data_IF_320098630965
#
_entry.id   IF_320098630965
#
_cell.length_a   1.000
_cell.length_b   1.000
_cell.length_c   1.000
_cell.angle_alpha   90.00
_cell.angle_beta   90.00
_cell.angle_gamma   90.00
#
_symmetry.space_group_name_H-M   'P 1'
#
loop_
_entity.id
_entity.type
_entity.pdbx_description
1 polymer ?
#
# COMPACT_ATOMS: atom_id res chain seq x y z
N UNK A 1 3.44 -5.93 -23.04
CA UNK A 1 4.25 -6.30 -23.40
C UNK A 1 5.52 -6.59 -22.51
N UNK A 2 5.81 -7.78 -22.46
CA UNK A 2 6.98 -8.23 -21.49
C UNK A 2 8.35 -7.07 -22.29
N UNK A 3 9.03 -6.25 -20.99
CA UNK A 3 10.16 -5.73 -21.11
C UNK A 3 10.99 -6.02 -22.76
N UNK A 4 11.03 -4.74 -23.64
CA UNK A 4 12.42 -4.83 -24.28
C UNK A 4 13.33 -5.25 -23.37
N UNK A 5 13.73 -6.27 -23.67
CA UNK A 5 15.60 -7.41 -23.48
C UNK A 5 16.75 -5.96 -22.86
N UNK A 6 16.46 -5.25 -21.93
CA UNK A 6 17.46 -3.90 -21.36
C UNK A 6 18.71 -5.12 -21.35
N UNK A 7 19.82 -5.67 -21.64
CA UNK A 7 20.76 -5.91 -21.70
C UNK A 7 21.24 -5.79 -20.31
N UNK A 8 21.41 -6.56 -19.47
CA UNK A 8 21.68 -7.06 -17.85
C UNK A 8 23.51 -6.80 -18.19
N UNK A 9 24.39 -6.03 -17.64
CA UNK A 9 24.28 -4.73 -16.20
C UNK A 9 23.76 -4.08 -16.21
N UNK A 10 22.43 -3.62 -15.49
CA UNK A 10 21.85 -2.32 -15.25
C UNK A 10 23.32 -1.46 -15.65
N UNK A 11 22.90 -0.11 -17.13
CA UNK A 11 24.18 1.01 -17.23
C UNK A 11 23.35 2.19 -15.88
N UNK A 12 24.32 2.21 -15.53
CA UNK A 12 24.09 3.51 -14.43
C UNK A 12 25.31 4.74 -14.86
N UNK A 13 24.65 5.82 -15.19
CA UNK A 13 25.72 6.51 -15.17
C UNK A 13 26.08 7.74 -14.12
N UNK A 14 26.85 7.93 -14.09
CA UNK A 14 27.73 8.94 -12.52
C UNK A 14 27.45 10.54 -12.79
N UNK A 15 26.83 11.33 -12.59
CA UNK A 15 27.16 12.64 -12.46
C UNK A 15 27.74 13.71 -11.07
N UNK A 16 28.19 14.53 -11.23
CA UNK A 16 29.31 14.95 -10.04
C UNK A 16 28.80 16.72 -10.35
N UNK A 17 28.48 17.18 -11.51
CA UNK A 17 27.61 18.11 -11.54
C UNK A 17 26.29 18.66 -12.18
N UNK A 18 25.59 19.85 -12.09
CA UNK A 18 24.28 20.38 -12.70
C UNK A 18 23.27 19.28 -12.32
N UNK A 19 23.23 19.52 -10.66
CA UNK A 19 22.13 18.43 -10.02
C UNK A 19 20.81 18.82 -10.40
N UNK A 20 19.82 17.59 -10.75
CA UNK A 20 18.51 18.26 -11.18
C UNK A 20 17.89 18.38 -10.62
N UNK A 21 17.51 19.38 -9.29
CA UNK A 21 16.81 19.77 -8.43
C UNK A 21 15.48 19.79 -8.71
N UNK A 22 14.90 19.76 -9.97
CA UNK A 22 13.45 19.96 -10.30
C UNK A 22 13.19 18.42 -10.43
N UNK A 23 13.57 17.60 -10.30
CA UNK A 23 13.17 15.90 -10.85
C UNK A 23 13.91 15.27 -9.29
N UNK A 24 15.17 15.56 -8.86
CA UNK A 24 15.50 14.56 -7.51
C UNK A 24 15.51 15.48 -6.22
N UNK A 25 14.99 14.52 -5.21
CA UNK A 25 15.06 15.32 -3.87
C UNK A 25 16.27 16.34 -3.61
N UNK A 26 15.98 17.56 -2.88
CA UNK A 26 17.37 18.44 -2.86
C UNK A 26 18.67 17.22 -2.03
N UNK A 27 20.05 17.84 -2.32
CA UNK A 27 20.92 17.46 -1.34
C UNK A 27 21.10 18.17 0.02
N UNK A 28 21.41 17.79 1.07
CA UNK A 28 22.61 16.61 0.59
C UNK A 28 21.29 15.00 1.31
N UNK A 29 21.33 13.81 0.60
CA UNK A 29 20.97 12.75 0.51
C UNK A 29 21.71 11.98 2.48
N UNK A 30 21.29 12.64 3.43
CA UNK A 30 22.25 12.38 4.22
C UNK A 30 21.63 10.38 4.97
N UNK A 31 22.61 9.65 5.26
CA UNK A 31 22.25 8.82 5.71
C UNK A 31 20.85 8.65 6.44
N UNK A 32 20.83 9.96 7.66
CA UNK A 32 19.56 10.24 8.57
C UNK A 32 18.45 10.26 7.36
N UNK A 33 18.78 11.23 6.48
CA UNK A 33 17.48 11.56 5.69
C UNK A 33 17.46 10.35 4.98
N UNK A 34 17.62 9.40 4.57
CA UNK A 34 17.39 8.20 4.18
C UNK A 34 16.44 7.32 5.03
N UNK A 35 17.32 7.21 5.88
CA UNK A 35 16.99 5.96 7.62
C UNK A 35 14.95 6.87 7.74
N UNK A 36 14.77 8.23 7.96
CA UNK A 36 14.07 8.77 8.42
C UNK A 36 12.68 9.20 7.25
N UNK A 37 13.38 8.71 5.89
CA UNK A 37 12.31 8.45 5.07
C UNK A 37 11.79 6.86 4.91
N UNK A 38 12.53 6.13 5.00
CA UNK A 38 12.75 4.28 5.23
C UNK A 38 11.52 4.66 6.78
N UNK A 39 11.45 4.82 7.74
CA UNK A 39 10.42 4.72 8.94
C UNK A 39 9.23 5.73 8.75
N UNK A 40 9.17 6.56 8.09
CA UNK A 40 8.21 7.53 7.31
C UNK A 40 7.41 6.55 6.39
N UNK A 41 8.10 5.59 5.47
CA UNK A 41 7.04 4.92 4.63
C UNK A 41 6.59 3.56 5.81
N UNK A 42 7.42 2.62 6.65
CA UNK A 42 6.53 2.08 7.62
C UNK A 42 5.65 2.79 8.53
N UNK A 43 6.02 4.00 8.98
CA UNK A 43 4.55 4.45 9.88
C UNK A 43 3.45 5.00 8.84
N UNK A 44 3.45 5.32 7.91
CA UNK A 44 2.33 5.25 6.12
C UNK A 44 1.55 3.87 6.12
N UNK A 45 2.67 2.72 6.25
CA UNK A 45 2.05 1.39 5.89
C UNK A 45 0.95 1.29 7.19
N UNK A 46 1.61 1.13 8.05
CA UNK A 46 0.97 0.82 9.27
C UNK A 46 -0.16 1.56 10.19
N UNK A 47 -0.59 3.11 9.42
CA UNK A 47 -1.69 4.41 9.57
C UNK A 47 -2.25 3.14 8.71
N UNK A 48 -2.35 2.86 7.63
CA UNK A 48 -3.15 2.02 6.82
C UNK A 48 -3.33 0.95 6.97
N UNK A 49 -2.67 -0.08 7.90
CA UNK A 49 -2.99 -1.52 8.37
C UNK A 49 -4.06 -1.69 9.67
N UNK A 50 -3.34 -0.65 10.32
CA UNK A 50 -3.99 -0.75 12.07
C UNK A 50 -3.53 0.67 12.89
N UNK A 51 -4.22 1.33 11.84
CA UNK A 51 -3.88 3.01 12.47
C UNK A 51 -2.87 3.35 13.33
N UNK A 52 -2.02 2.93 12.81
CA UNK A 52 -0.41 3.42 13.69
C UNK A 52 -0.47 2.81 15.04
N UNK A 53 -1.26 1.39 15.27
CA UNK A 53 -1.28 0.85 16.66
C UNK A 53 0.05 0.17 16.75
N UNK A 54 0.47 -0.48 16.31
CA UNK A 54 2.11 -1.55 16.25
C UNK A 54 3.30 -0.77 15.82
N UNK A 55 3.01 0.58 15.12
CA UNK A 55 4.54 1.39 15.40
C UNK A 55 4.52 1.94 16.81
N UNK A 56 3.48 2.54 16.86
CA UNK A 56 3.07 3.14 18.20
C UNK A 56 3.64 2.47 19.88
N UNK A 57 3.52 1.23 19.37
CA UNK A 57 4.10 0.23 20.90
C UNK A 57 5.42 -0.31 20.82
N UNK A 58 5.91 0.26 19.40
CA UNK A 58 7.38 -0.50 19.37
C UNK A 58 8.21 0.96 20.20
N UNK A 59 9.64 0.24 20.61
CA UNK A 59 10.53 1.44 21.00
C UNK A 59 11.33 1.44 20.26
N UNK A 60 11.89 2.36 20.64
CA UNK A 60 13.49 3.15 19.17
C UNK A 60 14.18 2.34 19.23
N UNK A 61 14.78 1.44 19.69
CA UNK A 61 15.11 0.07 19.83
C UNK A 61 14.74 -0.65 18.45
N UNK A 62 13.25 -0.86 18.76
CA UNK A 62 13.05 -2.10 17.50
C UNK A 62 12.65 -1.10 16.13
N UNK A 63 13.07 0.09 16.10
CA UNK A 63 12.63 1.25 14.61
C UNK A 63 14.10 1.29 14.57
N UNK A 64 15.42 1.01 15.46
CA UNK A 64 16.86 1.01 15.13
C UNK A 64 17.04 0.13 14.30
N UNK A 65 16.26 -1.55 15.43
CA UNK A 65 16.54 -2.65 14.57
C UNK A 65 16.53 -3.39 12.67
N UNK A 66 14.86 -2.27 12.82
CA UNK A 66 14.58 -2.55 11.57
C UNK A 66 15.21 -1.99 10.48
N UNK A 67 15.72 -0.40 10.83
CA UNK A 67 16.34 -0.27 9.99
C UNK A 67 17.94 -0.84 9.40
N UNK A 68 18.48 -0.95 10.99
CA UNK A 68 19.98 -1.72 10.84
C UNK A 68 19.78 -3.11 10.37
N UNK A 69 18.64 -4.29 10.21
CA UNK A 69 18.64 -4.91 9.36
C UNK A 69 18.44 -5.01 7.71
N UNK A 70 17.58 -3.85 7.25
CA UNK A 70 18.00 -3.29 6.06
C UNK A 70 18.93 -2.88 5.67
N UNK A 71 19.97 -2.34 6.35
CA UNK A 71 21.18 -1.99 6.14
C UNK A 71 21.94 -2.55 5.85
N UNK A 72 22.28 -3.45 7.17
CA UNK A 72 23.29 -4.52 6.62
C UNK A 72 22.78 -5.66 5.98
N UNK A 73 21.87 -5.90 5.46
CA UNK A 73 21.03 -7.53 4.99
C UNK A 73 21.01 -8.18 5.78
N UNK A 74 20.66 -8.44 7.15
CA UNK A 74 20.34 -8.93 7.92
C UNK A 74 19.00 -9.15 7.95
N UNK A 75 17.84 -10.41 7.28
CA UNK A 75 16.80 -11.04 7.37
C UNK A 75 15.94 -11.03 8.38
N UNK A 76 17.07 -12.19 9.55
CA UNK A 76 16.11 -12.39 10.52
C UNK A 76 16.39 -11.62 11.90
N UNK A 77 16.91 -10.35 11.72
CA UNK A 77 17.44 -9.09 12.55
C UNK A 77 16.00 -8.48 12.34
N UNK A 78 15.65 -7.65 10.60
CA UNK A 78 14.77 -7.02 10.08
C UNK A 78 13.41 -7.98 10.86
N UNK A 79 13.30 -9.23 10.04
CA UNK A 79 11.82 -9.60 10.78
C UNK A 79 11.51 -10.38 11.84
N UNK A 80 12.12 -10.27 12.71
CA UNK A 80 12.11 -10.57 13.73
C UNK A 80 11.30 -8.93 14.40
N UNK A 81 11.20 -8.06 13.91
CA UNK A 81 10.08 -7.02 13.98
C UNK A 81 9.55 -6.30 13.18
N UNK A 82 9.48 -6.47 11.93
CA UNK A 82 8.43 -6.73 10.98
C UNK A 82 7.08 -7.88 10.67
N UNK A 83 7.51 -8.42 11.89
CA UNK A 83 5.97 -9.22 12.22
C UNK A 83 5.53 -9.34 12.44
N UNK A 84 5.46 -8.48 13.10
CA UNK A 84 4.58 -7.73 13.95
C UNK A 84 3.84 -6.58 13.38
N UNK A 85 4.37 -6.06 12.27
CA UNK A 85 3.68 -5.33 11.42
C UNK A 85 2.83 -6.11 10.17
N UNK A 86 3.10 -6.78 10.21
CA UNK A 86 2.17 -8.25 9.35
C UNK A 86 1.34 -9.33 10.05
N UNK A 87 1.44 -9.11 11.13
CA UNK A 87 0.10 -9.83 11.71
C UNK A 87 -1.41 -8.94 12.08
N UNK A 88 -2.57 -9.44 11.57
CA UNK A 88 -3.74 -8.41 11.30
C UNK A 88 -4.41 -8.19 12.96
N UNK A 89 -4.92 -7.15 13.10
CA UNK A 89 -5.10 -7.03 14.66
C UNK A 89 -6.26 -7.99 14.79
N UNK A 90 -7.02 -8.45 16.25
CA UNK A 90 -7.99 -9.13 16.32
C UNK A 90 -8.76 -8.39 16.28
N UNK A 91 -10.04 -8.31 14.92
CA UNK A 91 -11.37 -7.64 15.07
C UNK A 91 -12.02 -7.70 16.58
N UNK A 92 -11.54 -7.22 17.53
CA UNK A 92 -13.15 -7.08 18.58
C UNK A 92 -13.61 -5.84 18.23
N UNK A 93 -14.99 -6.31 17.61
CA UNK A 93 -15.73 -5.35 17.29
C UNK A 93 -16.66 -4.04 18.28
N UNK A 94 -16.25 -4.07 19.16
CA UNK A 94 -16.20 -3.39 20.09
C UNK A 94 -15.85 -2.32 21.35
N UNK A 95 -14.38 -2.11 21.04
CA UNK A 95 -13.34 -1.83 22.05
C UNK A 95 -11.96 -0.74 21.22
N UNK A 96 -12.91 0.23 20.25
CA UNK A 96 -12.04 1.19 19.87
C UNK A 96 -13.16 2.43 20.96
N UNK A 97 -12.62 3.25 21.59
CA UNK A 97 -13.35 4.15 21.54
C UNK A 97 -13.37 5.10 20.31
N UNK A 98 -15.08 5.23 20.20
CA UNK A 98 -15.42 5.99 19.23
C UNK A 98 -15.56 7.42 20.20
N UNK A 99 -14.60 8.41 20.12
CA UNK A 99 -15.05 9.32 20.56
C UNK A 99 -16.51 10.18 19.83
N UNK A 100 -17.55 9.93 20.00
CA UNK A 100 -18.60 10.55 19.66
C UNK A 100 -19.25 11.24 21.09
N UNK A 101 -18.66 12.43 21.14
CA UNK A 101 -19.61 13.33 21.94
C UNK A 101 -21.44 12.67 21.91
N UNK A 102 -21.74 12.15 23.07
CA UNK A 102 -23.79 12.20 23.31
C UNK A 102 -23.87 12.47 24.42
N UNK A 103 -24.74 13.32 24.41
CA UNK A 103 -25.59 14.00 25.35
C UNK A 103 -26.83 12.79 25.58
N UNK A 104 -27.19 12.38 27.32
CA UNK A 104 -28.10 11.08 27.69
C UNK A 104 -28.92 10.95 27.43
N UNK A 105 -29.58 9.53 27.06
CA UNK A 105 -30.54 9.34 27.58
C UNK A 105 -31.14 7.85 27.62
N UNK A 106 -31.50 7.15 28.70
CA UNK A 106 -32.21 6.06 30.05
C UNK A 106 -32.33 5.22 29.07
N UNK A 107 -32.31 3.75 30.15
CA UNK A 107 -32.14 2.65 29.35
C UNK A 107 -33.39 1.70 29.82
N UNK A 108 -33.70 0.59 28.24
CA UNK A 108 -35.06 -0.21 28.66
C UNK A 108 -34.26 -1.54 28.46
N UNK A 109 -34.89 -2.87 29.12
CA UNK A 109 -34.43 -3.99 29.36
C UNK A 109 -34.91 -5.40 28.53
N UNK A 110 -33.96 -5.85 28.15
CA UNK A 110 -34.39 -7.60 27.77
C UNK A 110 -35.27 -8.42 26.69
N UNK A 111 -35.23 -10.03 26.66
CA UNK A 111 -34.37 -10.51 27.32
C UNK A 111 -33.73 -11.70 26.43
N UNK A 112 -33.11 -12.70 27.09
CA UNK A 112 -32.12 -13.55 25.85
C UNK A 112 -33.13 -15.11 25.03
N UNK A 113 -32.85 -15.17 24.18
CA UNK A 113 -33.37 -17.00 23.57
C UNK A 113 -32.65 -17.03 22.69
N UNK A 114 -31.43 -17.70 23.06
CA UNK A 114 -31.74 -19.94 21.76
C UNK A 114 -31.02 -19.73 21.09
N UNK A 115 -30.42 -20.48 20.91
CA UNK A 115 -29.94 -21.46 20.76
C UNK A 115 -28.97 -21.78 19.37
N UNK A 116 -28.37 -22.64 18.91
CA UNK A 116 -27.47 -23.19 17.72
C UNK A 116 -27.58 -22.15 16.25
N UNK A 117 -25.80 -21.71 15.96
CA UNK A 117 -25.50 -22.23 14.16
C UNK A 117 -23.99 -22.43 14.91
N UNK A 118 -23.51 -23.42 14.70
CA UNK A 118 -22.35 -23.74 14.64
C UNK A 118 -21.76 -24.00 13.20
N UNK A 119 -21.70 -22.87 12.61
CA UNK A 119 -20.73 -23.11 12.06
C UNK A 119 -19.87 -21.28 11.59
N UNK A 120 -18.78 -21.18 12.85
CA UNK A 120 -18.03 -20.11 12.73
C UNK A 120 -16.69 -20.01 11.64
N UNK A 121 -17.65 -19.00 10.66
CA UNK A 121 -17.14 -18.12 10.20
C UNK A 121 -15.47 -18.15 10.33
N UNK A 122 -14.37 -18.35 9.92
CA UNK A 122 -13.65 -18.09 10.58
C UNK A 122 -12.76 -16.87 10.13
N UNK A 123 -13.13 -16.01 10.57
CA UNK A 123 -13.13 -14.41 10.61
C UNK A 123 -11.86 -14.39 10.11
N UNK A 124 -11.42 -13.96 8.92
CA UNK A 124 -10.08 -14.24 8.44
C UNK A 124 -9.75 -12.83 9.20
N UNK A 125 -8.59 -13.13 9.67
CA UNK A 125 -7.64 -12.02 10.21
C UNK A 125 -6.77 -10.75 9.06
N UNK A 126 -7.41 -9.91 8.64
CA UNK A 126 -7.56 -9.79 7.62
C UNK A 126 -6.84 -7.74 8.25
N UNK A 127 -5.92 -7.08 7.45
CA UNK A 127 -5.78 -5.94 7.62
C UNK A 127 -6.89 -4.45 7.13
N UNK A 128 -6.42 -3.56 7.80
CA UNK A 128 -7.57 -2.48 7.42
C UNK A 128 -7.96 -2.38 6.07
N UNK A 129 -6.63 -1.48 5.65
CA UNK A 129 -6.32 -1.44 3.70
C UNK A 129 -4.87 -2.44 3.41
N UNK A 130 -4.75 -2.25 2.45
CA UNK A 130 -3.69 -2.56 1.41
C UNK A 130 -2.74 -1.73 1.06
N UNK A 131 -1.80 -1.32 2.16
CA UNK A 131 -0.97 -0.32 1.36
C UNK A 131 0.24 -0.53 0.07
N UNK A 132 -0.15 -0.10 -0.93
CA UNK A 132 0.28 -0.30 -2.30
C UNK A 132 0.26 1.32 -2.92
N UNK A 133 1.26 1.00 -3.77
CA UNK A 133 1.68 2.31 -4.80
C UNK A 133 1.63 1.38 -6.14
N UNK A 134 0.96 2.40 -7.10
CA UNK A 134 0.65 2.06 -8.63
C UNK A 134 1.69 3.37 -9.12
N UNK A 135 2.92 2.90 -10.05
CA UNK A 135 3.98 3.56 -10.87
C UNK A 135 3.70 3.71 -11.27
N UNK A 136 3.57 4.44 -12.85
CA UNK A 136 3.03 4.53 -14.69
C UNK A 136 4.43 5.46 -14.75
N UNK A 137 4.94 4.63 -15.73
CA UNK A 137 5.69 5.12 -17.26
C UNK A 137 5.46 6.06 -18.07
N UNK A 138 5.54 7.35 -18.24
CA UNK A 138 4.37 8.05 -18.83
C UNK A 138 5.71 8.39 -20.19
N UNK A 139 5.37 7.69 -21.33
CA UNK A 139 6.01 8.17 -22.88
C UNK A 139 6.97 9.43 -23.30
N UNK A 140 6.06 10.42 -22.54
CA UNK A 140 5.83 11.93 -23.03
C UNK A 140 6.75 12.45 -21.98
N UNK A 141 8.24 12.46 -21.89
CA UNK A 141 9.33 12.02 -21.76
C UNK A 141 9.54 13.63 -21.25
N UNK A 142 9.23 14.87 -21.23
CA UNK A 142 9.74 16.35 -21.82
C UNK A 142 9.20 17.10 -20.04
N UNK A 143 8.02 17.28 -19.21
CA UNK A 143 8.19 17.52 -17.94
C UNK A 143 7.42 17.57 -16.53
N UNK A 144 6.93 15.90 -16.65
CA UNK A 144 6.63 15.52 -15.24
C UNK A 144 7.03 14.17 -14.50
N UNK A 145 7.86 14.35 -13.28
CA UNK A 145 7.96 13.01 -12.20
C UNK A 145 7.05 12.48 -12.58
N UNK A 146 7.05 10.65 -12.86
CA UNK A 146 6.21 9.58 -12.63
C UNK A 146 5.84 9.51 -11.62
N UNK A 147 4.60 10.21 -10.51
CA UNK A 147 3.51 10.30 -9.62
C UNK A 147 3.27 8.45 -9.24
N UNK A 148 3.30 8.55 -8.06
CA UNK A 148 2.10 7.04 -7.87
C UNK A 148 1.00 7.74 -7.52
N UNK A 149 0.18 6.26 -7.93
CA UNK A 149 -1.49 6.35 -7.83
C UNK A 149 -1.39 5.34 -6.13
N UNK A 150 -2.20 6.01 -5.44
CA UNK A 150 -2.51 5.46 -4.03
C UNK A 150 -3.83 5.65 -3.56
N UNK A 151 -4.70 4.53 -3.44
CA UNK A 151 -5.65 4.53 -2.84
C UNK A 151 -6.06 3.48 -1.65
N UNK A 152 -7.15 3.79 -1.19
CA UNK A 152 -8.11 2.59 -0.33
C UNK A 152 -8.36 1.43 -0.73
N UNK A 153 -7.18 0.50 -0.55
CA UNK A 153 -7.89 -0.75 -1.12
C UNK A 153 -8.30 -1.87 0.17
N UNK A 154 -9.27 -2.25 0.42
CA UNK A 154 -9.64 -3.37 1.57
C UNK A 154 -9.24 -4.73 0.93
N UNK A 155 -8.52 -5.66 1.97
CA UNK A 155 -8.55 -6.86 1.53
C UNK A 155 -9.17 -7.78 1.13
N UNK A 156 -10.70 -7.34 1.88
CA UNK A 156 -11.68 -8.19 1.61
C UNK A 156 -12.70 -7.29 0.76
N UNK A 157 -13.34 -7.83 -0.53
CA UNK A 157 -14.30 -6.93 -0.72
C UNK A 157 -15.61 -7.10 -0.28
N UNK A 158 -17.01 -6.72 -0.73
CA UNK A 158 -17.96 -6.49 0.11
C UNK A 158 -18.47 -8.02 0.17
N UNK A 159 -18.76 -9.06 -0.14
CA UNK A 159 -19.17 -10.50 -0.37
C UNK A 159 -18.27 -11.50 0.31
N UNK A 160 -16.78 -10.69 1.05
CA UNK A 160 -16.18 -11.10 1.93
C UNK A 160 -15.35 -12.53 1.55
N UNK A 161 -14.92 -12.03 -0.12
CA UNK A 161 -14.00 -12.76 -1.21
C UNK A 161 -12.72 -11.92 -0.67
N UNK A 162 -11.39 -12.46 -0.78
CA UNK A 162 -9.76 -11.57 -0.55
C UNK A 162 -9.92 -10.95 -2.22
N UNK A 163 -9.61 -9.51 -1.93
CA UNK A 163 -9.37 -9.49 -2.76
C UNK A 163 -8.44 -9.38 -3.86
N UNK A 164 -8.40 -9.77 -5.49
CA UNK A 164 -7.09 -10.05 -6.27
C UNK A 164 -6.26 -8.53 -6.34
N UNK A 165 -5.53 -8.74 -7.49
CA UNK A 165 -4.59 -8.04 -7.76
C UNK A 165 -5.27 -7.43 -8.48
N UNK A 166 -6.68 -7.84 -9.88
CA UNK A 166 -6.73 -7.42 -10.81
C UNK A 166 -7.89 -6.38 -10.07
N UNK A 167 -8.24 -6.83 -9.21
CA UNK A 167 -9.38 -5.60 -8.44
C UNK A 167 -8.65 -4.71 -7.91
N UNK A 168 -7.35 -4.92 -7.05
CA UNK A 168 -6.86 -3.80 -6.47
C UNK A 168 -6.60 -2.70 -7.94
N UNK A 169 -6.07 -3.51 -9.22
CA UNK A 169 -5.44 -2.27 -10.58
C UNK A 169 -6.61 -1.52 -10.79
N UNK A 170 -7.98 -2.75 -10.69
CA UNK A 170 -9.29 -1.39 -11.22
C UNK A 170 -9.51 -0.49 -10.38
N UNK A 171 -9.50 -0.58 -8.99
CA UNK A 171 -9.28 0.54 -8.00
C UNK A 171 -8.81 1.35 -8.33
N UNK A 172 -7.54 1.21 -8.34
CA UNK A 172 -6.41 1.92 -8.23
C UNK A 172 -6.44 3.09 -9.75
N UNK A 173 -6.73 2.26 -10.78
CA UNK A 173 -6.53 2.98 -12.14
C UNK A 173 -8.51 3.64 -12.46
N UNK A 174 -9.60 3.18 -11.97
CA UNK A 174 -10.74 3.73 -12.04
C UNK A 174 -10.85 5.08 -11.22
N UNK A 175 -10.26 6.20 -12.52
CA UNK A 175 -10.71 7.84 -12.01
C UNK A 175 -12.22 8.27 -12.18
N UNK A 176 -12.60 8.56 -11.11
CA UNK A 176 -14.01 9.12 -11.40
C UNK A 176 -14.16 10.40 -12.42
N UNK A 177 -13.72 9.91 -13.74
CA UNK A 177 -13.97 10.60 -14.48
C UNK A 177 -14.69 9.88 -15.85
N UNK A 178 -15.49 10.97 -16.18
CA UNK A 178 -16.94 10.22 -17.30
C UNK A 178 -16.28 9.53 -17.88
N UNK A 179 -17.24 8.66 -18.77
CA UNK A 179 -17.13 6.91 -19.55
C UNK A 179 -16.69 7.45 -20.72
N UNK A 180 -16.47 8.50 -20.91
CA UNK A 180 -16.07 9.31 -22.91
C UNK A 180 -14.57 9.28 -22.88
N UNK A 181 -13.47 8.92 -22.07
CA UNK A 181 -12.21 9.47 -22.07
C UNK A 181 -11.79 7.30 -21.77
N UNK A 182 -12.25 6.86 -21.01
CA UNK A 182 -11.94 5.85 -20.66
C UNK A 182 -12.50 4.67 -22.25
N UNK A 183 -12.69 4.97 -22.97
CA UNK A 183 -13.42 4.42 -23.92
C UNK A 183 -12.12 4.22 -25.23
N UNK A 184 -11.30 5.53 -25.25
CA UNK A 184 -10.58 6.21 -26.00
C UNK A 184 -9.42 5.21 -25.28
N UNK A 185 -8.78 5.33 -24.23
CA UNK A 185 -8.01 4.99 -23.15
C UNK A 185 -7.72 3.35 -23.41
N UNK A 186 -8.77 2.58 -23.44
CA UNK A 186 -8.95 1.26 -23.42
C UNK A 186 -8.71 1.00 -25.02
N UNK A 187 -9.38 1.56 -25.86
CA UNK A 187 -9.32 0.97 -27.26
C UNK A 187 -7.69 1.33 -28.20
N UNK A 188 -7.17 2.43 -27.25
CA UNK A 188 -5.73 2.89 -27.27
C UNK A 188 -5.19 1.82 -26.93
N UNK A 189 -5.05 1.29 -25.32
CA UNK A 189 -4.42 0.03 -25.13
C UNK A 189 -4.39 -1.13 -25.66
N UNK A 190 -5.83 -1.50 -26.53
CA UNK A 190 -6.12 -2.95 -27.41
C UNK A 190 -5.51 -2.98 -29.17
N UNK A 191 -5.63 -1.74 -29.29
CA UNK A 191 -5.32 -1.56 -30.74
C UNK A 191 -3.57 -1.42 -31.08
N UNK A 192 -2.98 -0.69 -30.33
CA UNK A 192 -1.54 -1.10 -30.23
C UNK A 192 -0.80 -2.53 -30.64
N UNK A 193 -2.08 -3.63 -30.34
CA UNK A 193 -1.01 -5.17 -30.31
C UNK A 193 -1.11 -5.75 -31.79
N UNK A 194 -0.10 -5.88 -32.06
CA UNK A 194 0.11 -5.97 -33.83
C UNK A 194 -0.62 -7.70 -33.64
N UNK A 195 -1.47 -7.34 -34.71
CA UNK A 195 -1.89 -8.91 -35.82
C UNK A 195 -1.13 -9.37 -36.54
N UNK A 196 -0.93 -10.92 -35.88
CA UNK A 196 0.15 -11.61 -36.92
C UNK A 196 -0.48 -11.43 -37.81
N UNK A 197 0.64 -11.44 -38.45
CA UNK A 197 0.40 -11.10 -40.71
C UNK A 197 0.91 -12.01 -40.25
N UNK A 198 0.39 -13.42 -41.08
CA UNK A 198 1.22 -14.68 -41.63
C UNK A 198 1.06 -14.34 -43.14
N UNK A 199 1.85 -14.62 -43.27
CA UNK A 199 2.61 -15.69 -44.74
C UNK A 199 3.98 -15.72 -44.91
#
# INVERSE_FOLDING_TARGET
MCADTVDIPWKITVHFSNYPTDLLLSPPVSRLAVEAHFLSMIKEADALKHRSYVMNQMQARDHRQLWNGLLHFRYDQFWSINSKLMEPLPQNTKDLPLEEMSAPGIPENKPLSSSLNNMSSSKCRTFRYIPCRLYCVSENSSSTPSGFIQKLIRPLNDDGSLTSLQDAIEILLHTNKNPLHLANDIHALLTTMPVNQAM
#
